data_IF_322089512370
#
_entry.id   IF_322089512370
#
_cell.length_a   1.000
_cell.length_b   1.000
_cell.length_c   1.000
_cell.angle_alpha   90.00
_cell.angle_beta   90.00
_cell.angle_gamma   90.00
#
_symmetry.space_group_name_H-M   'P 1'
#
loop_
_entity.id
_entity.type
_entity.pdbx_description
1 polymer ?
#
# COMPACT_ATOMS: atom_id res chain seq x y z
N UNK A 1 23.87 54.45 -32.89
CA UNK A 1 24.52 53.45 -31.98
C UNK A 1 24.25 52.18 -31.96
N UNK A 2 24.89 51.19 -32.38
CA UNK A 2 24.26 49.82 -32.50
C UNK A 2 24.59 48.96 -31.31
N UNK A 3 23.75 48.18 -30.89
CA UNK A 3 24.06 47.13 -29.52
C UNK A 3 23.98 45.57 -30.58
N UNK A 4 24.95 45.23 -30.95
CA UNK A 4 25.15 43.68 -31.67
C UNK A 4 24.80 42.72 -30.18
N UNK A 5 23.74 41.85 -29.90
CA UNK A 5 23.64 41.37 -29.52
C UNK A 5 24.17 39.77 -29.66
N UNK A 6 25.26 39.76 -29.09
CA UNK A 6 26.07 38.36 -29.40
C UNK A 6 25.20 36.96 -29.26
N UNK A 7 24.54 36.29 -30.38
CA UNK A 7 24.32 35.63 -30.00
C UNK A 7 25.29 33.87 -29.00
N UNK A 8 25.41 33.41 -27.79
CA UNK A 8 26.15 32.65 -27.33
C UNK A 8 25.84 31.24 -28.12
N UNK A 9 26.92 30.76 -28.64
CA UNK A 9 27.10 29.21 -29.07
C UNK A 9 26.92 28.83 -27.62
N UNK A 10 25.86 27.97 -27.66
CA UNK A 10 25.53 27.34 -26.39
C UNK A 10 25.07 26.26 -26.01
N UNK A 11 23.88 26.72 -26.85
CA UNK A 11 22.06 26.04 -27.60
C UNK A 11 22.02 24.77 -28.53
N UNK A 12 22.52 23.94 -27.81
CA UNK A 12 22.06 22.45 -29.01
C UNK A 12 20.46 22.03 -28.98
N UNK A 13 19.49 22.06 -29.37
CA UNK A 13 18.15 22.47 -29.25
C UNK A 13 17.45 21.32 -28.76
N UNK A 14 16.61 21.72 -27.70
CA UNK A 14 16.54 20.83 -26.61
C UNK A 14 15.56 19.41 -27.19
N UNK A 15 15.35 19.76 -28.80
CA UNK A 15 15.00 18.15 -29.17
C UNK A 15 15.81 16.90 -29.41
N UNK A 16 16.96 17.07 -29.20
CA UNK A 16 17.59 16.29 -29.08
C UNK A 16 18.06 15.45 -28.52
N UNK A 17 17.66 16.18 -27.12
CA UNK A 17 17.63 15.41 -25.86
C UNK A 17 16.03 14.66 -25.72
N UNK A 18 15.37 15.09 -25.91
CA UNK A 18 14.16 14.41 -26.46
C UNK A 18 13.79 13.01 -26.90
N UNK A 19 14.40 13.25 -28.29
CA UNK A 19 14.97 11.92 -29.32
C UNK A 19 15.45 10.63 -28.56
N UNK A 20 16.56 11.44 -27.65
CA UNK A 20 17.75 10.19 -27.19
C UNK A 20 16.60 9.99 -25.89
N UNK A 21 15.53 10.09 -25.59
CA UNK A 21 15.04 9.45 -24.07
C UNK A 21 13.85 8.53 -24.61
N UNK A 22 13.52 8.29 -26.09
CA UNK A 22 13.12 7.38 -26.75
C UNK A 22 13.49 6.40 -27.30
N UNK A 23 14.66 6.21 -27.70
CA UNK A 23 15.84 4.99 -28.17
C UNK A 23 15.83 4.56 -26.86
N UNK A 24 16.07 4.80 -25.75
CA UNK A 24 16.26 4.10 -24.28
C UNK A 24 14.72 3.59 -23.71
N UNK A 25 13.64 3.88 -24.63
CA UNK A 25 12.29 3.39 -23.73
C UNK A 25 11.51 2.52 -24.59
N UNK A 26 12.65 1.47 -25.50
CA UNK A 26 11.95 0.42 -26.09
C UNK A 26 11.76 -0.70 -24.58
N UNK A 27 11.02 -1.39 -24.67
CA UNK A 27 10.39 -2.44 -24.11
C UNK A 27 11.45 -3.21 -23.65
N UNK A 28 12.14 -3.30 -22.73
CA UNK A 28 13.75 -4.26 -22.21
C UNK A 28 12.95 -5.63 -22.60
N UNK A 29 13.51 -6.88 -23.06
CA UNK A 29 12.32 -7.80 -22.86
C UNK A 29 12.88 -8.45 -21.48
N UNK A 30 11.86 -9.07 -21.07
CA UNK A 30 12.00 -9.19 -19.21
C UNK A 30 13.12 -9.77 -18.63
N UNK A 31 13.76 -9.34 -17.94
CA UNK A 31 15.23 -9.91 -17.24
C UNK A 31 14.64 -11.12 -16.61
N UNK A 32 15.62 -12.50 -17.52
CA UNK A 32 14.88 -13.68 -16.97
C UNK A 32 15.77 -14.43 -16.10
N UNK A 33 16.98 -13.75 -15.19
CA UNK A 33 17.08 -13.36 -13.98
C UNK A 33 16.82 -12.52 -13.04
N UNK A 34 15.68 -11.84 -13.42
CA UNK A 34 14.43 -11.22 -11.98
C UNK A 34 14.30 -11.95 -11.29
N UNK A 35 14.58 -11.88 -9.84
CA UNK A 35 14.52 -12.24 -8.57
C UNK A 35 13.21 -12.86 -8.44
N UNK A 36 12.88 -14.29 -8.79
CA UNK A 36 12.37 -15.28 -8.73
C UNK A 36 10.99 -15.29 -7.17
N UNK A 37 11.78 -15.37 -6.19
CA UNK A 37 11.13 -15.21 -5.05
C UNK A 37 11.67 -16.52 -4.59
N UNK A 38 11.87 -16.60 -3.20
CA UNK A 38 11.06 -18.25 -2.68
C UNK A 38 9.28 -18.58 -3.03
N UNK A 39 9.52 -20.43 -3.65
CA UNK A 39 8.03 -20.56 -4.02
C UNK A 39 6.79 -20.15 -3.16
N UNK A 40 5.89 -19.87 -3.90
CA UNK A 40 4.55 -18.84 -3.13
C UNK A 40 4.55 -17.71 -2.54
N UNK A 41 6.06 -16.97 -3.00
CA UNK A 41 6.02 -15.59 -2.69
C UNK A 41 5.48 -14.54 -3.22
N UNK A 42 4.47 -13.82 -2.90
CA UNK A 42 3.78 -12.72 -3.65
C UNK A 42 2.50 -13.33 -3.89
N UNK A 43 2.04 -14.77 -3.21
CA UNK A 43 0.75 -15.30 -3.46
C UNK A 43 -0.20 -14.75 -2.84
N UNK A 44 0.42 -14.42 -1.90
CA UNK A 44 -0.60 -13.80 -0.61
C UNK A 44 0.34 -12.41 0.22
N UNK A 45 -0.58 -11.68 -0.18
CA UNK A 45 -0.47 -10.31 0.93
C UNK A 45 -1.33 -9.73 2.11
N UNK A 46 -0.76 -9.86 3.05
CA UNK A 46 -1.58 -9.53 4.27
C UNK A 46 -1.41 -7.70 4.67
N UNK A 47 -2.31 -7.55 4.91
CA UNK A 47 -2.50 -5.64 5.40
C UNK A 47 -3.38 -6.19 6.65
N UNK A 48 -2.31 -5.06 6.95
CA UNK A 48 -2.32 -5.37 8.60
C UNK A 48 -2.62 -3.12 8.64
N UNK A 49 -3.72 -3.27 9.93
CA UNK A 49 -4.19 -2.33 10.38
C UNK A 49 -4.06 -1.84 12.04
N UNK A 50 -3.93 -0.90 12.25
CA UNK A 50 -3.54 -0.27 13.99
C UNK A 50 -4.72 0.26 14.80
N UNK A 51 -5.27 -0.73 15.55
CA UNK A 51 -6.72 -0.63 16.18
C UNK A 51 -7.03 0.56 16.00
N UNK A 52 -6.34 1.66 16.80
CA UNK A 52 -6.72 2.85 17.29
C UNK A 52 -6.30 4.08 15.75
N UNK A 53 -5.23 4.07 15.43
CA UNK A 53 -5.10 5.16 14.40
C UNK A 53 -5.25 4.96 12.89
N UNK A 54 -6.04 3.57 12.84
CA UNK A 54 -6.27 3.31 11.78
C UNK A 54 -4.70 3.31 10.47
N UNK A 55 -3.79 3.35 10.90
CA UNK A 55 -2.81 2.90 9.65
C UNK A 55 -2.76 1.89 9.48
N UNK A 56 -1.81 1.62 8.04
CA UNK A 56 -1.77 0.78 7.58
C UNK A 56 -0.43 -0.08 7.10
N UNK A 57 0.10 -0.91 7.45
CA UNK A 57 1.07 -1.65 6.89
C UNK A 57 0.84 -2.67 5.85
N UNK A 58 1.33 -3.18 4.78
CA UNK A 58 1.28 -4.00 3.73
C UNK A 58 2.25 -4.92 3.69
N UNK A 59 2.04 -6.35 4.33
CA UNK A 59 3.16 -7.57 4.46
C UNK A 59 3.00 -8.43 2.99
N UNK A 60 3.88 -9.36 2.76
CA UNK A 60 3.92 -10.35 1.88
C UNK A 60 4.03 -11.41 2.96
N UNK A 61 3.95 -11.84 4.26
CA UNK A 61 4.38 -12.23 5.01
C UNK A 61 3.16 -12.19 6.35
N UNK A 62 2.67 -13.43 6.90
CA UNK A 62 1.70 -13.52 7.71
C UNK A 62 2.10 -12.92 9.16
N UNK A 63 3.10 -12.70 9.26
CA UNK A 63 3.57 -11.74 10.42
C UNK A 63 4.35 -10.72 9.81
N UNK A 64 4.30 -9.36 11.26
CA UNK A 64 4.77 -8.39 10.91
C UNK A 64 6.48 -7.96 11.41
N UNK A 65 7.42 -8.15 10.35
CA UNK A 65 8.49 -7.64 10.76
C UNK A 65 8.96 -5.62 11.31
N UNK A 66 9.23 -6.13 12.32
CA UNK A 66 9.19 -4.93 12.92
C UNK A 66 10.21 -3.81 12.85
N UNK A 67 11.18 -3.94 11.65
CA UNK A 67 11.85 -2.81 10.89
C UNK A 67 11.67 -2.81 9.72
N UNK A 68 11.63 -3.98 8.86
CA UNK A 68 11.16 -3.56 7.66
C UNK A 68 9.86 -2.69 7.24
N UNK A 69 9.04 -3.54 8.24
CA UNK A 69 7.54 -3.18 8.19
C UNK A 69 6.93 -1.71 8.96
N UNK A 70 7.95 -1.06 9.46
CA UNK A 70 8.23 0.14 10.22
C UNK A 70 8.49 1.45 9.21
N UNK A 71 9.45 0.91 8.02
CA UNK A 71 10.01 1.70 7.21
C UNK A 71 8.54 2.45 6.31
N UNK A 72 7.48 1.53 6.40
CA UNK A 72 5.93 1.71 5.66
C UNK A 72 5.72 3.01 6.52
N UNK A 73 5.79 3.73 7.58
CA UNK A 73 4.77 4.66 8.52
C UNK A 73 5.97 5.88 8.51
N UNK A 74 5.22 7.13 7.90
CA UNK A 74 5.94 7.80 7.10
C UNK A 74 5.88 8.86 8.65
N UNK A 75 6.50 10.23 8.77
CA UNK A 75 6.44 11.02 10.00
C UNK A 75 5.34 12.40 9.90
N UNK A 76 3.76 11.94 10.41
CA UNK A 76 3.49 12.81 10.15
C UNK A 76 2.76 13.96 11.36
N UNK A 77 3.93 14.14 12.41
CA UNK A 77 4.41 15.19 13.32
C UNK A 77 4.70 14.29 14.94
N UNK A 78 4.80 14.83 16.03
CA UNK A 78 4.96 14.64 17.19
C UNK A 78 3.80 13.54 17.99
N UNK A 79 4.34 12.48 17.82
CA UNK A 79 3.82 11.12 18.36
C UNK A 79 2.68 10.32 17.73
N UNK A 80 2.30 10.85 16.12
CA UNK A 80 2.33 9.74 14.99
C UNK A 80 2.50 8.59 14.83
N UNK A 81 3.91 8.76 15.08
CA UNK A 81 5.27 7.17 14.29
C UNK A 81 5.09 6.55 15.65
N UNK A 82 5.13 5.23 15.86
CA UNK A 82 5.14 4.13 17.24
C UNK A 82 6.55 4.15 17.28
N UNK A 83 7.32 4.03 18.23
CA UNK A 83 8.43 3.64 18.44
C UNK A 83 8.66 2.19 17.91
N UNK A 84 7.84 1.13 18.32
CA UNK A 84 8.22 -0.34 18.44
C UNK A 84 6.79 -0.93 17.49
N UNK A 85 6.44 -1.79 16.94
CA UNK A 85 5.37 -2.41 15.93
C UNK A 85 5.03 -2.84 17.24
N UNK A 86 3.75 -2.69 17.89
CA UNK A 86 3.21 -3.87 19.19
C UNK A 86 2.10 -4.51 18.81
N UNK A 87 2.26 -5.72 19.10
CA UNK A 87 1.53 -6.89 19.00
C UNK A 87 -0.05 -6.78 18.84
N UNK A 88 -0.22 -5.95 20.05
CA UNK A 88 -1.91 -5.98 20.53
C UNK A 88 -2.17 -4.47 19.54
N UNK A 89 -2.11 -3.69 19.30
CA UNK A 89 -2.52 -2.41 18.36
C UNK A 89 -2.40 -3.23 16.97
N UNK A 90 -2.01 -4.52 16.47
CA UNK A 90 -1.80 -4.48 14.77
C UNK A 90 -2.46 -5.79 14.98
N UNK A 91 -3.25 -5.41 13.68
CA UNK A 91 -4.38 -6.50 13.77
C UNK A 91 -4.25 -6.99 12.01
N UNK A 92 -4.30 -8.38 11.54
CA UNK A 92 -4.90 -8.51 10.00
C UNK A 92 -6.44 -7.72 9.82
N UNK A 93 -5.99 -6.99 8.88
CA UNK A 93 -7.41 -6.32 8.40
C UNK A 93 -7.73 -7.12 7.39
N UNK A 94 -7.28 -7.71 6.29
CA UNK A 94 -7.40 -8.20 5.12
C UNK A 94 -6.26 -9.33 4.08
N UNK A 95 -6.40 -10.44 4.12
CA UNK A 95 -5.75 -11.20 3.38
C UNK A 95 -6.05 -11.27 1.94
N UNK A 96 -5.02 -10.90 1.13
CA UNK A 96 -5.04 -11.19 -0.72
C UNK A 96 -4.89 -12.48 -0.43
N UNK A 97 -5.40 -13.24 -1.27
CA UNK A 97 -4.88 -14.48 -1.61
C UNK A 97 -4.61 -14.55 -3.42
N UNK A 98 -3.47 -14.72 -4.08
CA UNK A 98 -3.86 -14.67 -5.66
C UNK A 98 -3.75 -16.56 -6.00
N UNK A 99 -4.16 -16.88 -6.83
CA UNK A 99 -3.97 -18.05 -7.25
C UNK A 99 -2.27 -18.42 -7.17
N UNK A 100 -2.17 -19.92 -6.99
CA UNK A 100 -0.79 -20.88 -7.23
C UNK A 100 -0.04 -20.32 -8.58
N UNK A 101 1.56 -19.96 -8.58
CA UNK A 101 2.06 -19.60 -9.42
C UNK A 101 2.02 -18.06 -9.98
N UNK A 102 0.71 -17.85 -8.90
CA UNK A 102 0.72 -15.77 -9.66
C UNK A 102 1.40 -15.35 -9.04
N UNK A 103 2.39 -15.27 -7.99
CA UNK A 103 3.60 -14.43 -7.35
C UNK A 103 4.11 -13.26 -7.86
N UNK A 104 4.30 -13.31 -9.08
CA UNK A 104 4.46 -12.54 -9.99
C UNK A 104 3.88 -11.10 -10.17
N UNK A 105 2.49 -11.65 -10.27
CA UNK A 105 1.29 -10.40 -10.52
C UNK A 105 0.74 -9.82 -9.23
N UNK A 106 1.33 -10.77 -7.92
CA UNK A 106 1.05 -10.40 -6.59
C UNK A 106 1.96 -9.14 -5.87
N UNK A 107 3.07 -9.72 -6.48
CA UNK A 107 4.62 -8.80 -6.06
C UNK A 107 3.95 -6.90 -6.79
N UNK A 108 3.41 -7.29 -8.12
CA UNK A 108 2.75 -6.39 -8.68
C UNK A 108 1.95 -5.13 -8.12
N UNK A 109 1.22 -6.15 -7.84
CA UNK A 109 0.38 -5.87 -6.78
C UNK A 109 0.14 -4.82 -5.48
N UNK A 110 1.35 -5.83 -4.53
CA UNK A 110 2.14 -5.13 -3.32
C UNK A 110 2.54 -3.95 -3.50
N UNK A 111 3.84 -3.53 -4.95
CA UNK A 111 3.70 -2.47 -5.35
C UNK A 111 3.10 -1.62 -5.51
N UNK A 112 1.72 -1.63 -6.13
CA UNK A 112 0.97 -0.78 -6.59
C UNK A 112 0.26 0.00 -5.27
N UNK A 113 -0.52 -1.07 -4.13
CA UNK A 113 -0.63 -0.89 -2.74
C UNK A 113 0.10 0.17 -2.10
N UNK A 114 1.49 -0.36 -2.54
CA UNK A 114 2.75 0.62 -1.63
C UNK A 114 2.60 2.17 -2.07
N UNK A 115 2.79 1.88 -3.74
CA UNK A 115 2.70 3.34 -4.26
C UNK A 115 1.36 4.10 -4.04
N UNK A 116 0.08 3.74 -3.93
CA UNK A 116 -1.12 4.19 -4.02
C UNK A 116 -1.31 4.84 -2.32
N UNK A 117 -0.65 4.65 -1.41
CA UNK A 117 -0.55 4.88 -0.01
C UNK A 117 0.69 5.42 0.47
N UNK A 118 1.85 5.51 -0.56
CA UNK A 118 2.73 6.61 -0.17
C UNK A 118 2.11 8.44 -1.16
N UNK A 119 1.27 8.12 -2.18
CA UNK A 119 0.86 8.88 -2.58
C UNK A 119 -0.17 9.68 -2.03
N UNK A 120 -1.38 8.73 -1.39
CA UNK A 120 -2.25 9.43 0.19
C UNK A 120 -1.83 10.22 0.76
N UNK A 121 -0.21 9.85 1.39
CA UNK A 121 0.55 10.74 2.18
C UNK A 121 1.18 11.66 1.86
N UNK A 122 1.63 11.91 0.36
CA UNK A 122 2.16 13.12 -0.27
C UNK A 122 1.54 13.97 -0.17
N UNK A 123 0.80 13.50 -1.47
CA UNK A 123 0.12 13.94 -2.14
C UNK A 123 -1.59 14.42 -2.66
N UNK A 124 -2.06 14.83 -1.30
CA UNK A 124 -3.12 15.17 -0.92
C UNK A 124 -4.11 16.89 -1.03
N UNK A 125 -5.10 16.83 -1.19
CA UNK A 125 -5.85 17.91 -1.58
C UNK A 125 -6.05 18.38 -0.49
N UNK A 126 -7.14 19.64 -0.61
CA UNK A 126 -7.74 20.18 0.20
C UNK A 126 -8.68 19.68 1.45
N UNK A 127 -9.31 18.57 1.16
CA UNK A 127 -9.40 17.63 2.31
C UNK A 127 -8.67 17.49 3.36
N UNK A 128 -7.83 17.23 3.82
CA UNK A 128 -7.17 17.47 4.71
C UNK A 128 -6.48 18.16 5.46
N UNK A 129 -6.12 19.75 4.69
CA UNK A 129 -6.35 21.13 5.30
C UNK A 129 -7.55 21.43 6.23
N UNK A 130 -8.89 21.42 5.85
CA UNK A 130 -9.87 21.96 6.02
C UNK A 130 -11.27 20.40 6.81
N UNK A 131 -11.36 20.85 7.92
CA UNK A 131 -12.64 19.83 8.59
C UNK A 131 -13.54 19.40 7.81
N UNK A 132 -13.81 18.37 7.97
CA UNK A 132 -15.29 17.46 7.28
C UNK A 132 -16.40 18.08 8.73
N UNK A 133 -17.70 18.26 7.58
CA UNK A 133 -18.74 18.73 8.55
C UNK A 133 -18.83 17.89 9.63
N UNK A 134 -19.00 16.65 9.74
CA UNK A 134 -19.02 15.31 10.79
C UNK A 134 -17.95 16.00 11.95
N UNK A 135 -16.66 16.52 11.91
CA UNK A 135 -15.34 16.63 12.88
C UNK A 135 -15.65 18.18 13.58
N UNK A 136 -16.91 18.74 12.89
CA UNK A 136 -17.08 20.16 13.00
C UNK A 136 -17.36 20.48 14.70
N UNK A 137 -17.07 21.14 15.78
CA UNK A 137 -17.57 21.74 17.01
C UNK A 137 -18.85 22.02 16.97
N UNK A 138 -19.81 21.86 17.66
CA UNK A 138 -21.17 22.43 17.58
C UNK A 138 -21.14 24.05 17.77
N UNK A 139 -20.00 24.49 18.54
CA UNK A 139 -19.85 26.31 18.04
C UNK A 139 -19.56 26.53 16.13
N UNK A 140 -18.87 25.26 15.94
CA UNK A 140 -18.45 25.69 14.75
C UNK A 140 -19.97 24.95 13.48
N UNK A 141 -20.43 24.46 14.21
CA UNK A 141 -21.65 23.60 13.73
C UNK A 141 -23.09 25.03 13.19
N UNK A 142 -23.03 25.84 14.75
CA UNK A 142 -23.73 26.86 14.90
C UNK A 142 -23.20 28.13 13.96
N UNK A 143 -21.99 28.68 14.10
CA UNK A 143 -21.65 29.75 13.06
C UNK A 143 -21.81 29.09 11.39
N UNK A 144 -21.55 27.71 10.86
CA UNK A 144 -21.63 27.53 9.52
C UNK A 144 -22.96 27.77 9.42
N UNK A 145 -24.43 27.62 10.52
CA UNK A 145 -25.53 27.02 9.91
C UNK A 145 -25.87 28.93 10.40
N UNK A 146 -25.76 29.82 10.63
CA UNK A 146 -25.41 30.78 10.78
C UNK A 146 -25.98 32.11 9.37
N UNK A 147 -24.51 31.66 9.02
CA UNK A 147 -23.74 32.16 7.73
C UNK A 147 -24.78 31.36 6.80
N UNK A 148 -24.86 29.86 6.34
CA UNK A 148 -26.00 29.66 5.75
C UNK A 148 -27.05 29.98 5.47
N UNK A 149 -27.87 30.25 6.10
CA UNK A 149 -29.31 31.14 6.99
C UNK A 149 -28.73 32.65 6.41
N UNK A 150 -27.69 33.51 6.19
CA UNK A 150 -27.60 34.56 5.78
C UNK A 150 -26.95 34.41 4.31
N UNK A 151 -27.58 33.64 3.40
CA UNK A 151 -26.64 33.18 2.24
C UNK A 151 -25.39 33.49 2.03
N UNK A 152 -24.33 33.48 2.95
CA UNK A 152 -23.16 33.23 2.91
C UNK A 152 -22.50 32.75 1.99
N UNK A 153 -21.36 32.63 1.39
CA UNK A 153 -20.56 31.38 1.35
C UNK A 153 -19.75 30.65 2.42
N UNK A 154 -19.84 28.87 1.90
CA UNK A 154 -19.54 28.00 2.98
C UNK A 154 -18.33 28.66 4.01
N UNK A 155 -18.46 28.20 4.76
CA UNK A 155 -17.20 28.05 5.68
C UNK A 155 -16.18 27.34 5.94
N UNK A 156 -15.04 27.22 5.85
CA UNK A 156 -14.29 25.72 5.75
C UNK A 156 -13.31 26.49 7.07
N UNK A 157 -13.47 25.25 7.69
CA UNK A 157 -12.51 25.59 9.37
C UNK A 157 -11.21 24.40 9.13
N UNK A 158 -9.89 25.07 9.32
CA UNK A 158 -9.12 24.62 8.73
C UNK A 158 -8.86 23.82 10.08
N UNK A 159 -7.96 22.38 9.81
CA UNK A 159 -7.47 21.62 10.33
C UNK A 159 -5.80 22.22 10.99
N UNK A 160 -5.77 21.42 12.74
CA UNK A 160 -4.18 21.63 13.08
C UNK A 160 -3.72 21.22 12.92
N UNK A 161 -1.90 21.22 12.91
CA UNK A 161 -1.12 20.37 12.43
C UNK A 161 -1.51 18.94 13.34
N UNK A 162 -1.99 18.90 14.45
CA UNK A 162 -2.12 17.72 15.09
C UNK A 162 -3.05 16.74 14.67
N UNK A 163 -4.28 17.70 14.45
CA UNK A 163 -5.57 16.90 14.01
C UNK A 163 -5.02 16.19 12.27
N UNK A 164 -4.57 17.16 11.69
CA UNK A 164 -4.16 16.88 10.12
C UNK A 164 -3.26 15.56 9.74
N UNK A 165 -2.01 15.72 11.10
CA UNK A 165 -1.18 14.14 11.48
C UNK A 165 -2.24 13.11 11.74
N UNK A 166 -3.52 12.93 12.51
CA UNK A 166 -4.21 12.07 12.89
C UNK A 166 -5.17 12.15 11.48
N UNK A 167 -5.24 12.99 11.03
CA UNK A 167 -6.31 12.47 9.55
C UNK A 167 -5.55 11.45 8.36
N UNK A 168 -4.24 12.24 8.37
CA UNK A 168 -3.00 11.53 7.06
C UNK A 168 -2.74 10.46 7.89
N UNK A 169 -2.72 9.40 9.31
CA UNK A 169 -2.80 8.37 9.48
C UNK A 169 -3.87 6.98 9.57
N UNK A 170 -4.58 7.79 9.15
CA UNK A 170 -6.10 7.29 9.16
C UNK A 170 -6.20 7.02 7.68
N UNK A 171 -5.32 5.60 7.40
CA UNK A 171 -5.52 5.54 5.92
C UNK A 171 -6.24 4.00 5.60
N UNK A 172 -7.03 3.57 6.75
CA UNK A 172 -7.76 2.31 6.11
C UNK A 172 -8.54 2.59 5.26
N UNK A 173 -9.51 3.28 5.31
CA UNK A 173 -10.50 3.50 4.40
C UNK A 173 -9.86 4.01 2.68
N UNK A 174 -8.79 4.38 3.01
CA UNK A 174 -8.02 4.64 1.55
C UNK A 174 -7.55 3.58 1.20
N UNK A 175 -6.72 2.35 1.78
CA UNK A 175 -6.11 1.22 1.35
C UNK A 175 -7.19 0.23 1.02
N UNK A 176 -8.32 0.14 1.59
CA UNK A 176 -10.02 -0.47 0.94
C UNK A 176 -10.34 -0.18 -0.48
N UNK A 177 -10.02 1.29 -0.59
CA UNK A 177 -10.40 1.78 -1.91
C UNK A 177 -9.18 1.35 -2.99
N UNK A 178 -8.11 1.60 -2.23
CA UNK A 178 -6.87 1.20 -3.11
C UNK A 178 -6.96 -0.44 -3.48
N UNK A 179 -7.09 -1.42 -2.76
CA UNK A 179 -7.43 -2.60 -2.81
C UNK A 179 -8.36 -2.63 -4.15
N UNK A 180 -9.31 -2.23 -4.20
CA UNK A 180 -10.17 -2.43 -5.42
C UNK A 180 -10.08 -1.82 -6.30
N UNK A 181 -9.90 -0.84 -6.19
CA UNK A 181 -8.48 -0.17 -7.73
C UNK A 181 -7.01 -1.26 -8.15
N UNK A 182 -6.38 -1.30 -7.64
CA UNK A 182 -5.85 -2.16 -8.03
C UNK A 182 -6.12 -3.89 -8.90
N UNK A 183 -6.86 -4.00 -8.04
CA UNK A 183 -7.41 -5.26 -8.37
C UNK A 183 -8.40 -5.55 -9.44
N UNK A 184 -8.99 -4.11 -9.84
CA UNK A 184 -9.91 -3.94 -11.15
C UNK A 184 -8.70 -3.43 -12.04
N UNK A 185 -7.58 -3.98 -12.43
CA UNK A 185 -6.05 -3.77 -12.50
C UNK A 185 -6.27 -2.46 -13.29
N UNK A 186 -6.70 -1.01 -12.63
CA UNK A 186 -6.28 0.44 -12.59
C UNK A 186 -4.55 0.68 -12.53
N UNK A 187 -3.77 1.38 -12.66
CA UNK A 187 -2.21 1.91 -12.46
C UNK A 187 -1.68 1.04 -13.74
N UNK A 188 -0.68 1.97 -14.56
CA UNK A 188 0.33 1.45 -15.43
C UNK A 188 1.24 0.27 -15.18
N UNK A 189 1.11 -0.63 -15.82
CA UNK A 189 2.10 -1.75 -15.38
C UNK A 189 1.57 -2.78 -14.65
N UNK A 190 0.05 -2.82 -14.09
CA UNK A 190 -0.49 -3.62 -13.40
C UNK A 190 -0.81 -5.16 -14.06
N UNK A 191 -0.43 -6.22 -13.71
CA UNK A 191 -0.28 -7.68 -14.10
C UNK A 191 -1.39 -8.53 -14.19
N UNK A 192 -2.16 -7.83 -13.02
CA UNK A 192 -3.69 -8.44 -13.02
C UNK A 192 -4.23 -8.93 -14.39
N UNK A 193 -4.14 -7.65 -15.70
CA UNK A 193 -4.50 -7.83 -16.45
C UNK A 193 -3.57 -8.75 -17.48
N UNK A 194 -3.67 -9.86 -17.68
CA UNK A 194 -3.68 -10.90 -18.39
C UNK A 194 -3.93 -11.05 -19.66
N UNK A 195 -3.37 -11.29 -20.96
CA UNK A 195 -4.00 -11.85 -21.51
C UNK A 195 -3.45 -13.17 -22.47
N UNK A 196 -4.00 -14.22 -22.95
CA UNK A 196 -3.61 -15.59 -23.13
C UNK A 196 -2.72 -15.51 -24.27
N UNK A 197 -3.35 -15.08 -25.33
CA UNK A 197 -2.50 -14.13 -26.56
C UNK A 197 -1.82 -13.07 -26.94
N UNK A 198 -0.67 -12.88 -27.57
CA UNK A 198 -0.41 -11.12 -27.52
C UNK A 198 -0.88 -9.82 -27.74
N UNK A 199 -1.86 -10.22 -28.53
CA UNK A 199 -3.16 -9.16 -29.06
C UNK A 199 -4.39 -9.44 -28.40
N UNK A 200 -4.73 -10.63 -27.51
CA UNK A 200 -6.33 -10.81 -27.33
C UNK A 200 -6.47 -10.00 -25.99
N UNK A 201 -7.56 -9.64 -25.83
CA UNK A 201 -8.80 -9.83 -24.98
C UNK A 201 -8.27 -9.67 -23.48
N UNK A 202 -7.90 -8.72 -23.08
CA UNK A 202 -7.01 -8.84 -21.31
C UNK A 202 -8.26 -9.35 -20.35
N UNK A 203 -8.31 -9.98 -19.72
CA UNK A 203 -8.67 -10.97 -18.98
C UNK A 203 -8.03 -10.48 -17.37
N UNK A 204 -8.74 -10.26 -16.06
CA UNK A 204 -8.73 -9.74 -15.02
C UNK A 204 -8.46 -11.43 -14.33
N UNK A 205 -7.80 -11.64 -13.39
CA UNK A 205 -7.02 -12.61 -12.79
C UNK A 205 -8.11 -12.91 -11.54
N UNK A 206 -8.68 -13.51 -11.37
CA UNK A 206 -9.70 -13.97 -10.07
C UNK A 206 -8.84 -13.85 -8.91
N UNK A 207 -8.94 -13.22 -7.76
CA UNK A 207 -8.67 -13.19 -6.57
C UNK A 207 -9.52 -13.22 -5.36
N UNK A 208 -9.16 -13.97 -4.37
CA UNK A 208 -9.69 -13.57 -3.09
C UNK A 208 -9.26 -13.38 -1.98
N UNK A 209 -10.36 -12.06 -1.75
CA UNK A 209 -10.24 -11.42 -0.07
C UNK A 209 -10.64 -11.55 1.18
N UNK A 210 -9.85 -12.52 1.85
CA UNK A 210 -10.64 -12.73 2.95
C UNK A 210 -10.21 -11.45 3.99
N UNK A 211 -11.53 -11.10 4.97
CA UNK A 211 -11.55 -9.98 5.92
C UNK A 211 -11.45 -10.55 6.93
N UNK A 212 -11.22 -9.53 7.98
CA UNK A 212 -11.19 -9.61 8.99
C UNK A 212 -12.85 -8.95 9.79
N UNK A 213 -12.95 -7.84 9.43
CA UNK A 213 -14.46 -7.39 9.50
C UNK A 213 -15.20 -7.41 8.07
N UNK A 214 -15.93 -7.88 7.64
CA UNK A 214 -16.23 -7.99 6.43
C UNK A 214 -17.04 -6.73 5.73
N UNK A 215 -17.62 -5.60 6.61
CA UNK A 215 -18.33 -4.74 6.77
C UNK A 215 -17.17 -3.57 6.07
N UNK A 216 -15.82 -3.77 5.97
CA UNK A 216 -14.94 -2.77 6.24
C UNK A 216 -14.48 -3.07 4.00
N UNK A 217 -15.42 -3.71 3.43
CA UNK A 217 -15.74 -3.91 2.36
C UNK A 217 -16.43 -2.59 1.41
N UNK A 218 -17.51 -2.50 2.49
CA UNK A 218 -18.02 -0.94 2.01
C UNK A 218 -17.35 0.32 1.88
N UNK A 219 -16.01 0.48 2.51
CA UNK A 219 -15.02 1.86 1.83
C UNK A 219 -14.67 1.85 0.42
N UNK A 220 -14.75 0.75 -0.10
CA UNK A 220 -14.54 1.20 -1.82
C UNK A 220 -16.22 1.09 -2.26
N UNK A 221 -16.33 2.06 -3.07
CA UNK A 221 -17.78 1.87 -3.79
C UNK A 221 -18.30 1.43 -5.11
N UNK A 222 -17.05 0.45 -5.08
CA UNK A 222 -17.12 -0.35 -6.63
C UNK A 222 -16.17 -1.41 -6.18
N UNK A 223 -16.85 -2.96 -6.18
CA UNK A 223 -16.13 -4.14 -6.96
C UNK A 223 -15.51 -4.24 -8.05
N UNK A 224 -15.02 -5.41 -8.61
CA UNK A 224 -14.81 -5.79 -9.84
C UNK A 224 -15.44 -7.42 -9.55
N UNK A 225 -15.87 -7.97 -10.62
CA UNK A 225 -16.18 -9.10 -10.60
C UNK A 225 -15.37 -10.52 -10.61
N UNK A 226 -14.01 -9.72 -10.69
CA UNK A 226 -13.00 -10.91 -10.65
C UNK A 226 -12.43 -11.36 -9.07
N UNK A 227 -13.38 -10.82 -8.25
CA UNK A 227 -13.12 -10.61 -6.94
C UNK A 227 -14.19 -11.31 -5.93
N UNK A 228 -13.47 -12.11 -5.19
CA UNK A 228 -14.32 -12.97 -4.23
C UNK A 228 -13.98 -12.63 -2.71
N UNK A 229 -14.94 -12.52 -2.14
CA UNK A 229 -14.84 -11.73 -0.91
C UNK A 229 -15.29 -12.91 0.32
N UNK A 230 -14.35 -13.06 1.32
CA UNK A 230 -14.64 -14.12 2.27
C UNK A 230 -14.68 -13.69 3.69
N UNK A 231 -14.91 -13.90 4.57
CA UNK A 231 -14.66 -13.71 6.46
C UNK A 231 -13.04 -14.79 6.57
N UNK A 232 -12.67 -14.19 7.33
CA UNK A 232 -11.16 -14.59 7.75
C UNK A 232 -11.90 -15.10 9.06
N UNK A 233 -11.62 -16.76 9.05
CA UNK A 233 -11.96 -17.34 9.94
C UNK A 233 -10.64 -17.69 11.25
N UNK A 234 -9.72 -17.52 10.49
CA UNK A 234 -8.20 -17.60 11.70
C UNK A 234 -7.75 -16.96 12.05
N UNK A 235 -7.41 -16.66 13.19
CA UNK A 235 -6.65 -16.05 14.55
C UNK A 235 -4.85 -15.80 13.94
N UNK A 236 -4.86 -15.43 13.41
CA UNK A 236 -2.84 -15.39 12.89
C UNK A 236 -1.91 -15.13 13.82
N UNK A 237 -2.87 -15.01 14.82
CA UNK A 237 -1.73 -15.24 16.24
C UNK A 237 -1.17 -16.18 16.76
N UNK A 238 -2.03 -17.33 16.29
CA UNK A 238 -1.55 -18.46 17.09
C UNK A 238 0.12 -19.71 16.38
N UNK A 239 -0.07 -18.91 15.51
CA UNK A 239 1.31 -20.16 14.93
C UNK A 239 2.68 -19.54 15.16
N UNK A 240 2.10 -19.99 16.99
CA UNK A 240 3.93 -19.97 17.52
C UNK A 240 4.75 -20.95 16.54
N UNK A 241 6.05 -20.54 16.19
CA UNK A 241 6.69 -21.87 15.57
C UNK A 241 6.63 -22.97 16.97
N UNK A 242 6.20 -24.10 16.42
CA UNK A 242 6.49 -25.29 17.03
C UNK A 242 8.06 -25.35 16.92
N UNK A 243 8.95 -24.97 17.55
CA UNK A 243 10.41 -25.28 17.63
C UNK A 243 10.26 -27.14 17.87
N UNK A 244 11.44 -27.25 17.08
CA UNK A 244 11.15 -28.84 17.17
C UNK A 244 11.61 -29.42 18.40
N UNK A 245 11.24 -30.38 18.98
CA UNK A 245 11.83 -30.50 20.41
C UNK A 245 13.56 -30.99 20.53
N UNK A 246 14.21 -30.28 20.88
CA UNK A 246 15.85 -30.73 21.02
C UNK A 246 15.70 -31.72 21.85
N UNK A 247 15.36 -33.03 21.49
CA UNK A 247 16.17 -34.33 21.85
C UNK A 247 16.37 -35.38 20.94
N UNK A 248 17.80 -35.70 20.78
CA UNK A 248 18.03 -36.45 19.96
C UNK A 248 19.81 -35.39 18.97
N UNK A 249 20.26 -35.09 19.97
CA UNK A 249 21.63 -35.20 19.49
C UNK A 249 22.46 -36.61 19.72
N UNK A 250 22.30 -37.49 19.63
CA UNK A 250 22.62 -38.63 19.35
C UNK A 250 25.03 -37.78 19.49
N UNK A 251 25.22 -38.10 20.91
CA UNK A 251 26.52 -38.08 21.26
C UNK A 251 27.42 -39.26 20.64
N UNK A 252 28.16 -39.10 19.39
CA UNK A 252 29.24 -40.51 18.57
C UNK A 252 30.02 -40.65 19.55
N UNK A 253 29.41 -42.25 19.55
CA UNK A 253 30.30 -42.86 20.79
C UNK A 253 31.71 -42.74 20.63
N UNK A 254 32.68 -42.76 22.05
CA UNK A 254 33.77 -42.90 22.41
C UNK A 254 34.60 -44.32 21.74
N UNK A 255 35.51 -44.13 21.02
CA UNK A 255 35.90 -45.64 20.45
C UNK A 255 37.19 -45.95 21.04
N UNK A 256 36.89 -46.73 22.07
CA UNK A 256 38.11 -47.34 23.16
C UNK A 256 39.59 -47.33 22.63
N UNK A 257 40.25 -46.90 23.79
CA UNK A 257 41.53 -46.83 23.74
C UNK A 257 42.22 -47.60 24.51
N UNK A 258 42.17 -48.84 24.36
CA UNK A 258 43.00 -50.05 24.97
C UNK A 258 44.87 -49.91 25.20
N UNK A 259 45.44 -49.27 26.10
CA UNK A 259 46.21 -49.66 26.80
C UNK A 259 46.17 -49.65 27.95
#
# INVERSE_FOLDING_TARGET
>A
MNATQRVRAGQLPDIARLCLRQVHGGKRPPNPMAFQGPEGHGENIWVFTHRRTEQVIYSLYATLEGFRDMKQLTYNGKKTKPAKLRKDYWAPMAKIELPQGAGKVGRTVFQKLRELKHLHEVSWGDSLFYKTPLEYTENQKKAAAKRAAENGPEIRFPRTKAERGRALNAQKANSVADIAVVLSGAGAGNKIKYSTEEDGPKKLLEVKVNWSNIQDTGYAKKWTSNVKHSKMVESVVARRRKEPPVDEMELPAQTEAAI
#
